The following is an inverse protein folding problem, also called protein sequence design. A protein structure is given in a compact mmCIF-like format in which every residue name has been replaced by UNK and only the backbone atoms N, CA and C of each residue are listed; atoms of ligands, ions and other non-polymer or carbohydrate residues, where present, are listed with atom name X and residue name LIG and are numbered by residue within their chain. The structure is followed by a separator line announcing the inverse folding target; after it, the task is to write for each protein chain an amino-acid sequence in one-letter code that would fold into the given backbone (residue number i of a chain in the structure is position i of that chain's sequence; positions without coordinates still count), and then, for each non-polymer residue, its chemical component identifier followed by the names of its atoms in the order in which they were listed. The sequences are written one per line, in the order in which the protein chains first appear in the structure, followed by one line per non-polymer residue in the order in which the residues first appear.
data_IF_395859026925
#
_entry.id   IF_395859026925
#
_cell.length_a   1.000
_cell.length_b   1.000
_cell.length_c   1.000
_cell.angle_alpha   90.00
_cell.angle_beta   90.00
_cell.angle_gamma   90.00
#
_symmetry.space_group_name_H-M   'P 1'
#
loop_
_entity.id
_entity.type
_entity.pdbx_description
1 polymer ?
#
# COMPACT_ATOMS: atom_id res chain seq x y z
N UNK A 1 13.18 -9.90 22.32
CA UNK A 1 14.18 -9.05 21.20
C UNK A 1 12.83 -8.20 20.83
N UNK A 2 12.55 -7.42 20.78
CA UNK A 2 11.74 -5.96 20.15
C UNK A 2 13.01 -5.83 19.14
N UNK A 3 12.19 -6.68 17.96
CA UNK A 3 12.66 -6.20 16.41
C UNK A 3 12.02 -4.86 15.97
N UNK A 4 12.69 -3.67 16.28
CA UNK A 4 12.05 -2.40 15.94
C UNK A 4 12.59 -2.41 14.15
N UNK A 5 13.12 -3.55 13.96
CA UNK A 5 13.71 -3.61 12.53
C UNK A 5 12.20 -3.89 11.57
N UNK A 6 11.36 -4.47 12.26
CA UNK A 6 10.89 -4.70 11.17
C UNK A 6 9.80 -4.50 11.48
N UNK A 7 9.56 -3.29 12.36
CA UNK A 7 8.35 -2.21 11.98
C UNK A 7 8.22 -1.32 10.96
N UNK A 8 7.23 -0.63 10.75
CA UNK A 8 6.64 0.23 9.72
C UNK A 8 7.44 1.25 9.38
N UNK A 9 8.46 1.93 9.00
CA UNK A 9 8.99 3.41 9.53
C UNK A 9 7.76 4.37 8.87
N UNK A 10 6.84 4.06 8.54
CA UNK A 10 6.13 4.86 7.67
C UNK A 10 5.07 5.26 8.29
N UNK A 11 4.99 4.85 9.52
CA UNK A 11 3.42 5.03 10.33
C UNK A 11 4.43 4.53 11.81
N UNK A 12 3.74 5.42 12.77
CA UNK A 12 4.13 5.82 14.62
C UNK A 12 3.95 4.48 15.62
N UNK A 13 2.91 3.45 14.82
CA UNK A 13 2.34 2.68 16.03
C UNK A 13 3.47 1.23 16.35
N UNK A 14 4.52 1.27 15.64
CA UNK A 14 5.48 0.09 15.64
C UNK A 14 4.72 -1.32 14.83
N UNK A 15 3.66 -1.03 13.82
CA UNK A 15 3.47 -2.31 13.29
C UNK A 15 4.38 -2.83 12.42
N UNK A 16 3.89 -4.43 12.70
CA UNK A 16 5.25 -5.33 11.69
C UNK A 16 4.73 -4.77 10.33
N UNK A 17 5.69 -4.34 9.54
CA UNK A 17 5.74 -4.20 7.92
C UNK A 17 5.59 -5.39 7.41
N UNK A 18 4.62 -5.91 6.73
CA UNK A 18 4.21 -6.69 5.27
C UNK A 18 4.07 -5.84 4.55
N UNK A 19 4.02 -6.74 3.37
CA UNK A 19 3.29 -6.08 1.95
C UNK A 19 1.93 -5.77 1.65
N UNK A 20 1.24 -6.36 2.92
CA UNK A 20 -0.61 -5.90 2.73
C UNK A 20 -0.27 -4.60 3.44
N UNK A 21 0.54 -4.56 4.72
CA UNK A 21 0.43 -3.10 5.84
C UNK A 21 1.07 -1.91 4.65
N UNK A 22 2.09 -2.34 3.92
CA UNK A 22 3.33 -1.41 3.37
C UNK A 22 2.50 -0.80 2.13
N UNK A 23 1.47 -1.92 1.25
CA UNK A 23 0.91 -1.06 -0.10
C UNK A 23 -0.99 -0.65 0.27
N UNK A 24 -0.97 -1.57 1.38
CA UNK A 24 -2.84 -1.48 1.66
C UNK A 24 -2.98 -0.52 2.67
N UNK A 25 -2.42 -1.22 4.31
CA UNK A 25 -3.49 -0.78 5.29
C UNK A 25 -2.80 0.32 5.38
N UNK A 26 -1.27 0.37 5.81
CA UNK A 26 -0.67 1.65 6.29
C UNK A 26 -1.63 3.15 6.19
N UNK A 27 -2.05 3.69 7.40
CA UNK A 27 -1.97 4.96 7.26
C UNK A 27 -1.46 6.02 6.18
N UNK A 28 -0.26 5.63 6.03
CA UNK A 28 0.57 6.00 5.12
C UNK A 28 0.04 6.18 3.56
N UNK A 29 0.37 4.91 3.05
CA UNK A 29 0.03 4.33 2.03
C UNK A 29 -1.97 4.77 1.42
N UNK A 30 -2.79 4.49 2.11
CA UNK A 30 -4.30 4.68 1.98
C UNK A 30 -4.74 6.00 1.55
N UNK A 31 -4.37 7.42 1.88
CA UNK A 31 -4.56 8.28 0.91
C UNK A 31 -3.99 8.36 -0.40
N UNK A 32 -3.03 7.85 -0.62
CA UNK A 32 -2.46 7.89 -1.84
C UNK A 32 -3.04 6.71 -2.98
N UNK A 33 -4.00 6.06 -2.85
CA UNK A 33 -4.97 5.36 -3.50
C UNK A 33 -6.35 5.91 -3.26
N UNK A 34 -6.71 6.83 -2.29
CA UNK A 34 -8.02 7.20 -2.38
C UNK A 34 -7.68 8.48 -3.41
N UNK A 35 -6.52 8.93 -3.37
CA UNK A 35 -6.13 10.22 -4.47
C UNK A 35 -5.94 9.72 -5.81
N UNK A 36 -5.51 8.39 -6.32
CA UNK A 36 -5.54 8.22 -7.32
C UNK A 36 -7.17 7.47 -8.10
N UNK A 37 -8.00 7.74 -7.08
CA UNK A 37 -9.28 6.99 -6.95
C UNK A 37 -9.66 5.66 -6.48
N UNK A 38 -8.69 5.15 -6.45
CA UNK A 38 -8.67 3.51 -5.56
C UNK A 38 -9.08 3.54 -4.82
N UNK A 39 -10.11 2.39 -4.30
CA UNK A 39 -10.70 2.05 -3.04
C UNK A 39 -10.53 0.28 -3.47
N UNK A 40 -9.76 0.06 -2.43
CA UNK A 40 -9.24 -1.54 -2.22
C UNK A 40 -10.11 -2.01 -1.55
N UNK A 41 -11.29 -1.45 -0.62
CA UNK A 41 -12.23 -2.07 0.77
C UNK A 41 -11.36 -3.11 1.41
N UNK A 42 -10.68 -2.60 1.91
CA UNK A 42 -9.40 -3.41 3.28
C UNK A 42 -10.35 -4.50 3.75
N UNK A 43 -11.59 -4.80 3.77
CA UNK A 43 -12.25 -5.73 4.66
C UNK A 43 -12.53 -6.79 3.81
N UNK A 44 -12.46 -7.11 2.95
CA UNK A 44 -12.55 -7.96 1.75
C UNK A 44 -11.12 -9.01 1.57
N UNK A 45 -11.56 -10.52 1.15
CA UNK A 45 -10.36 -11.22 0.89
C UNK A 45 -9.45 -10.62 0.08
N UNK A 46 -8.01 -10.63 0.16
CA UNK A 46 -6.86 -10.26 -0.90
C UNK A 46 -7.22 -10.10 -1.82
N UNK A 47 -7.58 -11.41 -2.31
CA UNK A 47 -7.77 -11.77 -3.79
C UNK A 47 -9.04 -11.16 -4.64
N UNK A 48 -10.09 -10.56 -3.31
CA UNK A 48 -11.57 -10.10 -4.09
C UNK A 48 -11.12 -8.73 -3.71
N UNK A 49 -10.12 -7.70 -3.66
CA UNK A 49 -9.85 -7.36 -3.07
C UNK A 49 -9.74 -6.39 -4.65
N UNK A 50 -8.68 -6.76 -5.34
CA UNK A 50 -8.01 -6.88 -6.97
C UNK A 50 -8.88 -6.74 -7.70
N UNK A 51 -10.05 -7.54 -7.50
CA UNK A 51 -11.10 -7.89 -8.85
C UNK A 51 -12.06 -6.49 -8.25
N UNK A 52 -12.50 -6.37 -7.63
CA UNK A 52 -13.17 -5.22 -6.52
C UNK A 52 -12.97 -4.05 -7.72
N UNK A 53 -11.18 -3.63 -6.72
CA UNK A 53 -10.64 -2.17 -7.05
C UNK A 53 -10.60 -1.89 -8.72
N UNK A 54 -10.25 -3.06 -9.56
CA UNK A 54 -10.19 -3.35 -11.04
C UNK A 54 -11.86 -2.91 -11.43
N UNK A 55 -12.74 -3.19 -11.13
CA UNK A 55 -14.50 -3.32 -11.49
C UNK A 55 -14.56 -2.12 -11.10
N UNK A 56 -14.27 -1.00 -9.80
CA UNK A 56 -14.55 0.15 -9.85
C UNK A 56 -13.99 1.06 -10.03
N UNK A 57 -12.59 0.87 -10.41
CA UNK A 57 -11.85 1.79 -11.85
C UNK A 57 -12.25 2.22 -13.00
N UNK A 58 -12.22 1.20 -13.81
CA UNK A 58 -13.37 0.54 -15.03
C UNK A 58 -12.39 1.14 -15.92
N UNK A 59 -10.85 1.33 -15.80
CA UNK A 59 -10.03 1.41 -16.91
C UNK A 59 -8.74 0.58 -17.37
N UNK A 60 -8.30 0.14 -18.36
CA UNK A 60 -7.49 -0.54 -18.63
C UNK A 60 -5.85 0.05 -18.45
N UNK A 61 -5.89 1.02 -17.77
CA UNK A 61 -4.32 1.71 -17.13
C UNK A 61 -4.49 1.25 -15.95
N UNK A 62 -5.31 0.50 -15.19
CA UNK A 62 -5.67 0.33 -13.97
C UNK A 62 -4.18 -0.57 -13.20
N UNK A 63 -3.98 -1.65 -13.75
CA UNK A 63 -2.15 -2.07 -13.67
C UNK A 63 -1.44 -1.16 -14.08
N UNK A 64 -1.07 0.18 -14.09
CA UNK A 64 0.09 0.57 -14.85
C UNK A 64 0.31 1.30 -13.90
N UNK A 65 -0.93 1.97 -13.06
CA UNK A 65 -1.23 3.09 -12.19
C UNK A 65 -0.87 1.93 -11.16
N UNK A 66 -1.03 1.16 -10.97
CA UNK A 66 -0.99 0.61 -9.50
C UNK A 66 0.64 0.01 -9.44
N UNK A 67 1.01 -0.53 -10.50
CA UNK A 67 2.66 -0.74 -10.44
C UNK A 67 3.18 0.02 -9.95
N UNK A 68 3.09 1.48 -11.21
CA UNK A 68 3.54 2.50 -10.75
C UNK A 68 3.66 3.30 -9.41
N UNK A 69 2.26 2.99 -8.59
CA UNK A 69 2.46 3.68 -7.15
C UNK A 69 2.75 2.71 -6.53
N UNK A 70 2.76 1.65 -6.28
CA UNK A 70 3.69 0.31 -5.44
C UNK A 70 4.82 0.90 -5.28
N UNK A 71 5.57 0.95 -6.49
CA UNK A 71 6.88 1.48 -6.70
C UNK A 71 7.28 2.58 -5.96
N UNK A 72 6.51 3.71 -6.22
CA UNK A 72 6.91 5.02 -5.68
C UNK A 72 6.72 4.64 -3.95
N UNK A 73 5.87 4.01 -3.69
CA UNK A 73 5.69 3.66 -2.47
C UNK A 73 6.69 2.76 -1.37
N UNK A 74 7.39 2.05 -2.16
CA UNK A 74 8.60 1.38 -2.01
C UNK A 74 10.03 1.82 -1.97
N UNK A 75 9.97 2.78 -2.91
CA UNK A 75 11.07 3.74 -3.18
C UNK A 75 11.24 4.50 -1.91
N UNK A 76 9.74 5.46 -1.75
CA UNK A 76 9.89 6.34 -0.58
C UNK A 76 9.94 5.75 1.04
N UNK A 77 9.47 4.54 0.82
CA UNK A 77 10.02 4.06 2.09
C UNK A 77 11.35 3.62 2.18
N UNK A 78 12.37 2.96 1.03
CA UNK A 78 13.14 2.85 0.85
C UNK A 78 14.47 3.99 1.23
N UNK A 79 14.22 4.91 0.90
CA UNK A 79 14.71 6.19 1.08
C UNK A 79 15.12 5.94 2.70
N UNK A 80 14.06 6.61 3.07
CA UNK A 80 13.67 6.66 5.04
C UNK A 80 14.47 5.57 5.35
N UNK A 81 15.12 4.29 4.79
CA UNK A 81 15.43 3.26 5.73
C UNK A 81 17.28 3.24 5.02
N UNK A 82 17.52 3.56 3.94
CA UNK A 82 18.72 3.75 4.18
C UNK A 82 19.65 4.76 3.46
N UNK A 83 18.86 6.27 3.95
CA UNK A 83 19.68 7.43 3.84
C UNK A 83 18.90 8.31 5.19
#
# INVERSE_FOLDING_TARGET
MNLDAYCCILYVDNVEEDIFHLFFECPFSQPRWIFLGIDWGISLNHHIMFLHAKEKFGSNIFREIIIIAMWVLWVHRNIIIFL
#
